data_IF_114291014734
#
_entry.id   IF_114291014734
#
_cell.length_a   1.000
_cell.length_b   1.000
_cell.length_c   1.000
_cell.angle_alpha   90.00
_cell.angle_beta   90.00
_cell.angle_gamma   90.00
#
_symmetry.space_group_name_H-M   'P 1'
#
loop_
_entity.id
_entity.type
_entity.pdbx_description
1 polymer ?
#
# COMPACT_ATOMS: atom_id res chain seq x y z
N UNK A 1 -1.36 39.40 -24.96
CA UNK A 1 -2.49 38.70 -23.85
C UNK A 1 -2.83 37.49 -25.04
N UNK A 2 -3.70 37.66 -26.15
CA UNK A 2 -4.41 36.54 -26.87
C UNK A 2 -3.28 34.82 -26.90
N UNK A 3 -2.06 35.34 -27.22
CA UNK A 3 -1.40 34.26 -27.34
C UNK A 3 -0.87 33.15 -25.78
N UNK A 4 -0.62 34.12 -24.77
CA UNK A 4 -0.72 33.41 -24.12
C UNK A 4 -1.75 33.08 -23.26
N UNK A 5 -2.69 33.64 -23.38
CA UNK A 5 -4.31 32.80 -23.03
C UNK A 5 -4.72 31.11 -23.95
N UNK A 6 -3.91 31.86 -25.09
CA UNK A 6 -4.19 30.50 -25.98
C UNK A 6 -3.11 29.37 -25.46
N UNK A 7 -2.39 29.58 -25.23
CA UNK A 7 -1.07 28.34 -24.85
C UNK A 7 -1.68 28.02 -23.45
N UNK A 8 -2.25 28.65 -22.62
CA UNK A 8 -2.51 28.48 -21.22
C UNK A 8 -4.12 27.36 -21.52
N UNK A 9 -5.13 27.87 -21.85
CA UNK A 9 -5.90 26.84 -22.52
C UNK A 9 -5.41 25.59 -22.82
N UNK A 10 -4.07 25.29 -24.16
CA UNK A 10 -3.55 24.46 -24.55
C UNK A 10 -2.72 23.65 -23.32
N UNK A 11 -2.13 24.42 -22.65
CA UNK A 11 -1.38 23.05 -21.33
C UNK A 11 -2.84 23.09 -20.11
N UNK A 12 -3.99 23.18 -20.10
CA UNK A 12 -4.76 23.36 -19.35
C UNK A 12 -5.50 21.77 -19.86
N UNK A 13 -5.73 21.91 -21.23
CA UNK A 13 -6.48 20.89 -21.87
C UNK A 13 -5.60 19.67 -22.05
N UNK A 14 -4.16 19.55 -22.47
CA UNK A 14 -3.05 18.56 -22.32
C UNK A 14 -2.98 18.33 -20.69
N UNK A 15 -3.01 19.06 -19.53
CA UNK A 15 -3.03 18.28 -18.76
C UNK A 15 -4.54 17.48 -18.18
N UNK A 16 -5.55 18.48 -18.86
CA UNK A 16 -6.67 17.50 -18.51
C UNK A 16 -6.73 15.72 -18.89
N UNK A 17 -6.35 16.00 -20.06
CA UNK A 17 -6.07 14.33 -21.05
C UNK A 17 -5.12 14.00 -20.29
N UNK A 18 -3.96 13.84 -19.74
CA UNK A 18 -3.27 13.34 -18.90
C UNK A 18 -3.19 12.75 -17.90
N UNK A 19 -4.57 13.53 -17.15
CA UNK A 19 -4.79 12.94 -15.94
C UNK A 19 -5.81 12.17 -16.03
N UNK A 20 -7.43 12.11 -16.94
CA UNK A 20 -8.42 11.03 -17.58
C UNK A 20 -7.50 9.66 -17.72
N UNK A 21 -5.93 10.24 -18.42
CA UNK A 21 -5.67 8.94 -19.00
C UNK A 21 -5.08 7.72 -17.51
N UNK A 22 -3.93 9.06 -16.84
CA UNK A 22 -3.66 8.13 -15.73
C UNK A 22 -5.17 7.45 -14.91
N UNK A 23 -6.33 8.55 -14.33
CA UNK A 23 -7.21 7.68 -13.69
C UNK A 23 -8.00 6.61 -14.46
N UNK A 24 -8.27 6.34 -15.74
CA UNK A 24 -8.68 5.44 -16.68
C UNK A 24 -7.61 4.11 -16.41
N UNK A 25 -6.80 4.18 -16.45
CA UNK A 25 -5.43 2.93 -16.42
C UNK A 25 -5.50 2.96 -14.50
N UNK A 26 -5.55 3.66 -14.07
CA UNK A 26 -5.53 3.61 -12.57
C UNK A 26 -6.48 2.69 -11.97
N UNK A 27 -7.96 2.51 -12.29
CA UNK A 27 -9.04 2.30 -12.01
C UNK A 27 -9.27 0.84 -12.74
N UNK A 28 -8.76 1.05 -13.47
CA UNK A 28 -8.68 -0.04 -14.57
C UNK A 28 -7.76 -1.42 -13.84
N UNK A 29 -6.46 -1.33 -13.45
CA UNK A 29 -5.55 -2.26 -12.33
C UNK A 29 -6.12 -1.88 -11.00
N UNK A 30 -6.47 -0.73 -10.40
CA UNK A 30 -7.58 -1.17 -8.94
C UNK A 30 -8.27 -1.83 -9.42
N UNK A 31 -9.01 -2.13 -10.27
CA UNK A 31 -10.95 -2.89 -10.04
C UNK A 31 -10.49 -4.74 -10.62
N UNK A 32 -9.05 -4.64 -11.20
CA UNK A 32 -9.09 -5.74 -11.50
C UNK A 32 -8.40 -6.44 -10.34
N UNK A 33 -7.35 -6.09 -9.83
CA UNK A 33 -6.82 -6.59 -8.28
C UNK A 33 -8.12 -6.59 -6.88
N UNK A 34 -9.04 -5.47 -6.65
CA UNK A 34 -9.95 -5.50 -6.15
C UNK A 34 -10.58 -6.96 -6.35
N UNK A 35 -11.22 -7.01 -7.50
CA UNK A 35 -12.10 -8.36 -8.33
C UNK A 35 -11.32 -9.86 -8.02
N UNK A 36 -10.15 -9.41 -8.36
CA UNK A 36 -9.52 -11.08 -7.93
C UNK A 36 -9.63 -11.24 -6.41
N UNK A 37 -9.42 -9.80 -5.36
CA UNK A 37 -9.22 -10.48 -3.93
C UNK A 37 -10.97 -11.36 -3.44
N UNK A 38 -11.51 -11.31 -4.15
CA UNK A 38 -13.45 -11.35 -3.77
C UNK A 38 -13.37 -12.59 -4.10
N UNK A 39 -14.70 -13.78 -3.88
CA UNK A 39 -15.21 -14.68 -4.29
C UNK A 39 -15.62 -14.71 -5.56
N UNK A 40 -15.99 -13.37 -6.02
CA UNK A 40 -17.05 -13.24 -7.38
C UNK A 40 -16.13 -14.16 -8.53
N UNK A 41 -16.92 -14.50 -9.49
CA UNK A 41 -17.08 -15.27 -10.30
C UNK A 41 -15.85 -14.73 -11.27
N UNK A 42 -14.52 -15.21 -11.53
CA UNK A 42 -13.25 -14.78 -12.15
C UNK A 42 -13.43 -15.04 -13.42
N UNK A 43 -13.10 -13.24 -14.44
CA UNK A 43 -13.68 -13.98 -15.56
C UNK A 43 -12.09 -13.26 -16.12
N UNK A 44 -11.34 -14.64 -17.16
CA UNK A 44 -10.19 -14.66 -17.59
C UNK A 44 -10.16 -13.22 -18.46
N UNK A 45 -10.84 -12.90 -19.28
CA UNK A 45 -10.74 -11.84 -20.43
C UNK A 45 -10.54 -10.34 -19.90
N UNK A 46 -11.21 -10.47 -18.33
CA UNK A 46 -10.52 -9.41 -17.74
C UNK A 46 -9.32 -9.31 -17.16
N UNK A 47 -8.99 -10.14 -16.53
CA UNK A 47 -7.67 -10.53 -16.07
C UNK A 47 -7.21 -10.23 -17.09
N UNK A 48 -6.71 -10.82 -18.17
CA UNK A 48 -5.83 -10.90 -19.66
C UNK A 48 -5.78 -9.33 -20.08
N UNK A 49 -6.90 -8.61 -20.45
CA UNK A 49 -6.88 -7.24 -21.16
C UNK A 49 -6.42 -6.30 -20.44
N UNK A 50 -6.79 -6.35 -18.92
CA UNK A 50 -6.65 -5.16 -18.02
C UNK A 50 -5.63 -4.28 -17.80
N UNK A 51 -4.45 -5.90 -17.59
CA UNK A 51 -3.12 -5.20 -18.02
C UNK A 51 -2.65 -4.41 -18.38
N UNK A 52 -2.43 -5.11 -20.11
CA UNK A 52 -2.01 -4.47 -21.30
C UNK A 52 -2.93 -3.28 -22.01
N UNK A 53 -4.06 -2.71 -21.73
CA UNK A 53 -4.88 -1.82 -21.61
C UNK A 53 -4.42 -0.59 -20.77
N UNK A 54 -4.26 -0.75 -19.01
CA UNK A 54 -3.95 0.03 -18.79
C UNK A 54 -2.39 0.33 -18.41
N UNK A 55 -1.55 -0.32 -19.27
CA UNK A 55 -0.24 0.24 -19.27
C UNK A 55 0.00 0.57 -20.54
N UNK A 56 -0.87 0.68 -21.70
CA UNK A 56 -1.01 1.65 -22.56
C UNK A 56 -1.23 2.91 -22.24
N UNK A 57 -2.66 3.11 -21.78
CA UNK A 57 -2.58 4.31 -21.16
C UNK A 57 -2.22 5.06 -20.43
N UNK A 58 -1.78 4.42 -19.38
CA UNK A 58 -0.41 5.24 -18.72
C UNK A 58 1.02 5.57 -19.21
N UNK A 59 1.42 4.74 -19.92
CA UNK A 59 2.10 4.59 -21.26
C UNK A 59 2.17 5.87 -22.01
N UNK A 60 1.01 5.93 -22.31
CA UNK A 60 0.49 7.56 -23.23
C UNK A 60 0.67 8.22 -22.86
N UNK A 61 0.26 8.56 -21.11
CA UNK A 61 0.11 9.41 -20.18
C UNK A 61 1.54 9.89 -19.95
N UNK A 62 2.32 9.04 -20.07
CA UNK A 62 3.94 9.46 -19.45
C UNK A 62 4.77 9.61 -20.40
N UNK A 63 4.47 9.33 -21.94
CA UNK A 63 5.13 9.61 -23.18
C UNK A 63 5.12 10.93 -23.75
N UNK A 64 3.20 11.39 -23.56
CA UNK A 64 2.84 12.19 -24.08
C UNK A 64 2.55 13.63 -23.45
N UNK A 65 2.43 13.79 -22.18
CA UNK A 65 2.12 14.52 -21.41
C UNK A 65 3.00 14.86 -20.28
N UNK A 66 4.22 13.61 -19.69
CA UNK A 66 4.95 14.18 -18.60
C UNK A 66 6.32 14.71 -19.27
N UNK A 67 6.97 15.24 -19.23
CA UNK A 67 8.02 15.89 -18.91
C UNK A 67 9.21 15.29 -18.07
N UNK A 68 10.29 15.00 -18.12
CA UNK A 68 10.99 14.44 -17.97
C UNK A 68 12.45 15.09 -18.14
N UNK A 69 13.58 15.97 -17.11
CA UNK A 69 14.87 15.98 -17.69
C UNK A 69 15.63 14.93 -18.04
N UNK A 70 16.76 14.73 -19.25
CA UNK A 70 17.45 13.72 -19.46
C UNK A 70 18.30 12.99 -18.65
N UNK A 71 18.40 13.16 -17.34
CA UNK A 71 19.29 12.48 -16.41
C UNK A 71 18.04 11.39 -15.39
N UNK A 72 16.82 12.16 -15.07
CA UNK A 72 15.60 11.39 -14.82
C UNK A 72 15.23 10.45 -15.70
N UNK A 73 15.17 10.72 -16.62
CA UNK A 73 14.59 9.94 -17.58
C UNK A 73 15.42 8.64 -18.15
N UNK A 74 16.70 8.63 -17.58
CA UNK A 74 17.76 7.89 -17.81
C UNK A 74 17.45 7.20 -16.84
N UNK A 75 17.55 7.02 -15.86
CA UNK A 75 17.14 6.75 -14.24
C UNK A 75 15.81 6.09 -13.96
N UNK A 76 15.05 6.29 -14.77
CA UNK A 76 13.32 5.83 -14.95
C UNK A 76 13.75 4.48 -15.92
N UNK A 77 14.91 4.60 -16.76
CA UNK A 77 14.66 3.47 -17.60
C UNK A 77 15.09 1.99 -16.96
N UNK A 78 16.31 2.52 -15.84
CA UNK A 78 17.12 1.85 -15.49
C UNK A 78 16.14 0.96 -14.38
N UNK A 79 15.22 1.78 -13.74
CA UNK A 79 13.99 1.65 -12.65
C UNK A 79 13.25 0.32 -13.79
N UNK A 80 13.15 0.69 -15.06
CA UNK A 80 12.05 -0.37 -15.42
C UNK A 80 12.93 -1.55 -15.71
N UNK A 81 13.66 -0.91 -16.25
CA UNK A 81 14.78 -2.75 -16.95
C UNK A 81 15.19 -3.70 -15.60
N UNK A 82 15.24 -3.20 -14.54
CA UNK A 82 15.34 -4.01 -13.65
C UNK A 82 14.12 -4.34 -13.00
N UNK A 83 12.98 -3.77 -13.13
CA UNK A 83 11.54 -4.33 -12.71
C UNK A 83 10.93 -5.30 -13.50
N UNK A 84 11.20 -5.22 -15.44
CA UNK A 84 10.80 -6.12 -15.96
C UNK A 84 11.80 -7.55 -15.83
N UNK A 85 12.90 -7.12 -15.77
CA UNK A 85 14.11 -8.52 -15.06
C UNK A 85 13.67 -9.33 -13.81
N UNK A 86 12.89 -8.19 -12.90
CA UNK A 86 12.44 -8.60 -12.17
C UNK A 86 11.16 -9.48 -12.30
N UNK A 87 10.49 -8.72 -12.91
CA UNK A 87 8.72 -9.78 -13.35
C UNK A 87 8.81 -10.97 -13.97
N UNK A 88 9.98 -10.56 -14.56
CA UNK A 88 10.92 -11.86 -15.78
C UNK A 88 10.94 -13.30 -15.11
N UNK A 89 11.79 -12.95 -13.63
CA UNK A 89 12.19 -14.06 -13.24
C UNK A 89 11.28 -14.80 -12.26
N UNK A 90 10.67 -13.84 -11.52
CA UNK A 90 9.56 -13.66 -10.42
C UNK A 90 8.25 -14.61 -11.01
N UNK A 91 8.22 -14.18 -12.59
CA UNK A 91 6.56 -14.28 -12.31
C UNK A 91 5.54 -13.69 -12.31
N UNK A 92 5.98 -12.94 -11.93
CA UNK A 92 4.87 -11.88 -11.01
C UNK A 92 4.71 -10.55 -11.64
N UNK A 93 3.56 -9.99 -12.06
CA UNK A 93 3.49 -8.48 -12.43
C UNK A 93 3.28 -7.05 -11.43
N UNK A 94 3.01 -7.75 -10.49
CA UNK A 94 2.75 -6.47 -9.31
C UNK A 94 3.41 -5.54 -9.11
N UNK A 95 5.05 -5.71 -9.13
CA UNK A 95 6.20 -5.22 -9.09
C UNK A 95 5.81 -4.13 -9.99
N UNK A 96 5.65 -4.39 -11.46
CA UNK A 96 5.90 -3.35 -13.04
C UNK A 96 4.57 -2.74 -12.65
N UNK A 97 3.31 -3.27 -12.14
CA UNK A 97 2.05 -2.45 -12.22
C UNK A 97 2.66 -1.21 -11.20
N UNK A 98 2.88 -1.55 -10.50
CA UNK A 98 2.90 -0.23 -8.94
C UNK A 98 4.35 0.72 -9.73
N UNK A 99 5.22 0.30 -10.47
CA UNK A 99 6.08 1.33 -10.99
C UNK A 99 5.53 2.05 -11.61
N UNK A 100 5.14 1.67 -13.06
CA UNK A 100 4.38 2.30 -14.15
C UNK A 100 3.40 3.22 -13.41
N UNK A 101 2.24 2.65 -12.11
CA UNK A 101 1.50 3.67 -11.70
C UNK A 101 2.03 4.98 -10.89
N UNK A 102 3.42 4.64 -9.75
CA UNK A 102 4.45 5.60 -9.68
C UNK A 102 4.94 6.75 -10.81
N UNK A 103 5.19 5.95 -11.68
CA UNK A 103 5.65 6.81 -12.87
C UNK A 103 4.32 7.44 -13.44
N UNK A 104 3.35 6.96 -14.00
CA UNK A 104 2.11 7.85 -14.22
C UNK A 104 1.77 8.70 -13.21
N UNK A 105 1.61 8.68 -11.90
CA UNK A 105 1.26 9.67 -10.95
C UNK A 105 1.87 11.04 -11.03
N UNK A 106 2.71 11.14 -11.87
CA UNK A 106 3.49 12.27 -11.66
C UNK A 106 2.53 13.81 -12.21
N UNK A 107 2.48 14.23 -11.27
CA UNK A 107 2.00 15.75 -11.34
C UNK A 107 0.35 15.46 -11.27
N UNK A 108 -0.30 14.31 -11.06
CA UNK A 108 -1.26 14.53 -10.66
C UNK A 108 -1.92 14.14 -8.92
N UNK A 109 -2.81 15.06 -8.53
CA UNK A 109 -3.22 15.66 -7.44
C UNK A 109 -3.18 14.23 -6.40
N UNK A 110 -2.62 13.87 -5.62
CA UNK A 110 -2.78 12.56 -4.84
C UNK A 110 -3.92 12.59 -3.98
N UNK A 111 -4.44 13.67 -3.09
CA UNK A 111 -5.90 13.40 -2.94
C UNK A 111 -6.97 13.00 -3.67
N UNK A 112 -6.68 13.63 -5.14
CA UNK A 112 -7.35 12.61 -6.24
C UNK A 112 -7.61 11.18 -6.10
N UNK A 113 -6.44 10.96 -6.66
CA UNK A 113 -5.67 9.28 -6.39
C UNK A 113 -6.54 8.67 -5.19
N UNK A 114 -6.37 9.27 -3.78
CA UNK A 114 -6.78 8.34 -2.48
C UNK A 114 -8.90 8.45 -2.81
N UNK A 115 -9.32 9.86 -3.52
CA UNK A 115 -10.54 9.66 -3.37
C UNK A 115 -11.07 8.32 -4.70
N UNK A 116 -10.35 8.36 -5.54
CA UNK A 116 -10.54 7.56 -6.71
C UNK A 116 -10.79 6.04 -5.67
N UNK A 117 -9.22 5.37 -4.91
CA UNK A 117 -8.71 4.32 -4.28
C UNK A 117 -10.02 4.08 -3.12
N UNK A 118 -10.29 4.80 -2.53
CA UNK A 118 -11.89 5.05 -1.67
C UNK A 118 -12.80 4.42 -1.88
N UNK A 119 -13.01 5.06 -2.90
CA UNK A 119 -14.52 4.68 -3.58
C UNK A 119 -14.45 3.58 -4.40
N UNK A 120 -13.32 2.87 -4.88
CA UNK A 120 -13.35 1.65 -5.94
C UNK A 120 -13.15 0.77 -4.72
N UNK A 121 -12.06 0.43 -4.01
CA UNK A 121 -12.23 -0.33 -2.77
C UNK A 121 -13.00 -0.18 -1.89
N UNK A 122 -13.77 0.17 -1.68
CA UNK A 122 -15.33 0.87 -0.52
C UNK A 122 -16.41 0.29 -1.03
N UNK A 123 -16.54 0.51 -2.45
CA UNK A 123 -17.54 -0.19 -3.18
C UNK A 123 -17.62 -1.43 -3.50
N UNK A 124 -16.61 -1.70 -3.41
CA UNK A 124 -16.27 -3.92 -4.20
C UNK A 124 -16.13 -4.16 -2.44
N UNK A 125 -15.58 -3.89 -1.71
CA UNK A 125 -15.87 -4.33 -0.16
C UNK A 125 -17.30 -4.54 0.28
N UNK A 126 -17.85 -3.30 0.50
CA UNK A 126 -19.13 -3.27 0.27
C UNK A 126 -20.54 -4.30 -0.47
N UNK A 127 -19.91 -4.52 -1.62
CA UNK A 127 -20.63 -4.98 -2.31
C UNK A 127 -20.23 -7.18 -2.34
N UNK A 128 -18.68 -6.64 -1.54
CA UNK A 128 -18.57 -8.51 -1.31
C UNK A 128 -19.43 -8.85 -0.17
N UNK A 129 -19.14 -7.97 0.72
CA UNK A 129 -19.85 -8.01 1.88
C UNK A 129 -21.23 -8.45 1.97
N UNK A 130 -21.93 -7.52 1.06
CA UNK A 130 -23.54 -7.65 1.14
C UNK A 130 -23.54 -9.10 0.46
N UNK A 131 -22.83 -9.44 -0.79
CA UNK A 131 -23.19 -10.30 -1.66
C UNK A 131 -22.66 -11.61 -1.24
N UNK A 132 -22.05 -12.08 -0.28
CA UNK A 132 -21.39 -13.00 0.80
C UNK A 132 -22.61 -13.04 1.97
N UNK A 133 -23.52 -12.48 2.27
CA UNK A 133 -24.20 -12.00 3.55
C UNK A 133 -25.20 -12.76 2.61
N UNK A 134 -26.15 -11.92 1.55
CA UNK A 134 -27.63 -12.69 1.25
C UNK A 134 -26.99 -13.71 0.37
N UNK A 135 -25.63 -14.67 0.25
CA UNK A 135 -25.60 -15.93 -0.66
C UNK A 135 -25.37 -16.24 -1.55
N UNK A 136 -25.08 -14.67 -2.21
CA UNK A 136 -24.77 -14.74 -3.90
C UNK A 136 -23.55 -14.89 -4.18
N UNK A 137 -22.31 -14.88 -3.16
CA UNK A 137 -21.20 -15.23 -3.69
C UNK A 137 -20.57 -16.08 -1.97
N UNK A 138 -19.70 -16.90 -1.56
CA UNK A 138 -18.91 -17.79 -0.81
C UNK A 138 -18.78 -16.68 0.78
N UNK A 139 -19.20 -17.10 1.60
CA UNK A 139 -18.50 -16.67 2.50
C UNK A 139 -17.18 -18.01 3.08
N UNK A 140 -15.93 -17.73 2.49
CA UNK A 140 -15.37 -18.81 3.03
C UNK A 140 -15.10 -18.66 4.62
N UNK A 141 -15.38 -19.70 5.68
CA UNK A 141 -15.05 -19.73 6.70
C UNK A 141 -14.03 -20.92 6.87
N UNK A 142 -12.83 -20.28 7.77
CA UNK A 142 -11.72 -21.28 8.47
C UNK A 142 -12.08 -21.53 9.94
N UNK A 143 -11.55 -22.66 10.30
CA UNK A 143 -11.70 -23.30 11.79
C UNK A 143 -10.00 -22.88 11.89
N UNK A 144 -9.54 -22.63 13.06
CA UNK A 144 -8.55 -22.32 13.87
C UNK A 144 -8.30 -23.41 14.88
N UNK A 145 -7.21 -24.03 15.29
CA UNK A 145 -7.32 -25.07 16.25
C UNK A 145 -7.98 -24.68 17.69
N UNK A 146 -8.37 -23.49 17.84
CA UNK A 146 -9.42 -23.09 19.35
C UNK A 146 -10.92 -22.96 19.00
N UNK A 147 -11.14 -24.06 17.85
CA UNK A 147 -12.53 -24.06 17.32
C UNK A 147 -13.41 -22.80 16.47
N UNK A 148 -12.47 -21.93 16.59
CA UNK A 148 -12.93 -20.45 16.06
C UNK A 148 -13.31 -20.13 14.86
N UNK A 149 -14.33 -20.38 14.48
CA UNK A 149 -14.82 -20.06 12.88
C UNK A 149 -14.12 -18.09 12.68
N UNK A 150 -13.35 -18.38 11.47
CA UNK A 150 -12.39 -16.91 10.89
C UNK A 150 -13.49 -17.00 9.67
N UNK A 151 -14.40 -15.34 9.61
CA UNK A 151 -15.47 -15.12 8.38
C UNK A 151 -14.29 -14.42 7.37
N UNK A 152 -14.22 -14.96 6.08
CA UNK A 152 -13.69 -14.16 4.68
C UNK A 152 -14.70 -12.90 4.44
N UNK A 153 -15.88 -12.87 4.89
CA UNK A 153 -16.74 -11.95 4.12
C UNK A 153 -17.07 -11.71 2.39
N UNK A 154 -16.75 -12.32 1.98
CA UNK A 154 -16.49 -12.69 0.06
C UNK A 154 -15.58 -11.80 -0.41
N UNK A 155 -14.25 -11.97 0.39
CA UNK A 155 -13.07 -12.05 0.22
C UNK A 155 -12.56 -13.28 0.37
N UNK A 156 -11.56 -13.71 -0.54
CA UNK A 156 -10.63 -14.69 -0.94
C UNK A 156 -9.83 -14.89 0.96
N UNK A 157 -9.72 -14.53 1.49
CA UNK A 157 -9.04 -14.90 3.27
C UNK A 157 -9.56 -13.80 4.13
N UNK A 158 -9.63 -14.37 5.19
CA UNK A 158 -10.08 -13.24 6.70
C UNK A 158 -9.04 -12.32 7.00
N UNK A 159 -7.94 -12.69 7.08
CA UNK A 159 -6.97 -11.52 6.75
C UNK A 159 -6.48 -10.40 5.86
N UNK A 160 -6.65 -11.14 4.72
CA UNK A 160 -7.21 -9.79 3.54
C UNK A 160 -8.42 -8.92 3.57
N UNK A 161 -9.53 -9.33 4.00
CA UNK A 161 -10.68 -8.66 4.46
C UNK A 161 -10.28 -7.73 5.60
N UNK A 162 -9.30 -7.91 6.16
CA UNK A 162 -9.21 -7.03 7.59
C UNK A 162 -7.92 -5.94 6.93
N UNK A 163 -7.11 -6.99 6.15
CA UNK A 163 -6.27 -5.53 5.76
C UNK A 163 -6.51 -4.47 4.89
N UNK A 164 -7.86 -4.84 3.80
CA UNK A 164 -8.16 -4.15 2.99
C UNK A 164 -9.34 -2.75 3.77
N UNK A 165 -9.75 -2.93 4.62
CA UNK A 165 -10.12 -2.48 6.25
C UNK A 165 -9.34 -1.58 6.81
N UNK A 166 -8.23 -1.97 7.29
CA UNK A 166 -6.93 -1.26 7.19
C UNK A 166 -6.65 -0.36 6.50
N UNK A 167 -6.39 -0.53 5.33
CA UNK A 167 -5.68 0.35 4.28
C UNK A 167 -6.66 1.74 4.05
N UNK A 168 -7.81 1.29 3.82
CA UNK A 168 -9.01 2.13 3.92
C UNK A 168 -8.97 2.70 4.56
N UNK A 169 -9.01 2.83 6.07
CA UNK A 169 -8.65 3.42 7.64
C UNK A 169 -7.24 4.26 7.13
N UNK A 170 -6.50 4.17 6.32
CA UNK A 170 -5.18 4.96 6.49
C UNK A 170 -5.60 6.05 5.63
N UNK A 171 -6.48 5.67 4.41
CA UNK A 171 -6.54 6.55 3.52
C UNK A 171 -7.98 7.71 3.98
N UNK A 172 -8.87 7.57 4.80
CA UNK A 172 -9.55 8.04 5.41
C UNK A 172 -9.42 8.86 6.51
N UNK A 173 -8.27 8.21 7.08
CA UNK A 173 -7.27 9.47 8.38
C UNK A 173 -6.78 10.59 7.51
N UNK A 174 -5.57 10.05 6.84
CA UNK A 174 -5.42 11.07 6.04
C UNK A 174 -6.13 11.83 5.28
N UNK A 175 -6.91 11.88 4.60
CA UNK A 175 -8.18 12.69 3.88
C UNK A 175 -9.11 13.69 5.13
N UNK A 176 -9.17 13.00 6.07
CA UNK A 176 -10.03 13.49 7.51
C UNK A 176 -9.30 14.43 7.93
N UNK A 177 -8.20 14.39 7.99
CA UNK A 177 -6.73 14.83 9.27
C UNK A 177 -7.26 16.31 9.87
N UNK A 178 -7.71 17.06 8.85
CA UNK A 178 -7.97 18.60 9.23
C UNK A 178 -9.52 18.60 9.96
N UNK A 179 -10.17 17.55 10.07
CA UNK A 179 -11.28 17.90 10.52
C UNK A 179 -11.99 16.32 11.18
N UNK A 180 -10.79 15.81 11.90
CA UNK A 180 -10.97 14.36 12.79
C UNK A 180 -11.88 15.33 14.13
N UNK A 181 -12.71 14.23 14.04
CA UNK A 181 -13.66 13.60 15.05
C UNK A 181 -13.38 12.54 16.13
N UNK A 182 -13.92 12.78 17.52
CA UNK A 182 -13.63 11.70 18.25
C UNK A 182 -14.21 10.35 18.17
N UNK A 183 -15.63 10.69 17.26
CA UNK A 183 -16.03 9.34 16.26
C UNK A 183 -15.21 8.76 15.43
N UNK A 184 -14.00 9.04 14.77
CA UNK A 184 -13.51 8.75 13.92
C UNK A 184 -12.54 7.38 14.53
N UNK A 185 -11.63 8.09 15.49
CA UNK A 185 -10.81 7.25 16.55
C UNK A 185 -11.59 6.01 17.33
N UNK A 186 -13.18 6.31 17.60
CA UNK A 186 -13.94 5.42 18.67
C UNK A 186 -14.92 4.43 17.92
N UNK A 187 -14.48 4.83 16.41
CA UNK A 187 -15.03 3.71 15.43
C UNK A 187 -14.30 3.28 14.49
N UNK A 188 -12.87 3.32 14.69
CA UNK A 188 -11.66 2.61 14.25
C UNK A 188 -11.56 1.40 14.98
N UNK A 189 -11.24 1.99 16.77
CA UNK A 189 -11.12 0.70 17.64
C UNK A 189 -12.16 -0.32 17.63
N UNK A 190 -13.19 0.50 17.45
CA UNK A 190 -14.23 -0.73 17.13
C UNK A 190 -13.99 -1.49 16.09
N UNK A 191 -14.25 -1.18 15.12
CA UNK A 191 -13.62 -1.94 14.07
C UNK A 191 -12.80 -3.05 14.22
N UNK A 192 -11.51 -2.45 14.92
CA UNK A 192 -10.27 -3.55 15.19
C UNK A 192 -11.00 -4.64 15.96
N UNK A 193 -12.12 -4.15 17.10
CA UNK A 193 -12.56 -5.32 17.86
C UNK A 193 -13.31 -5.83 16.68
N UNK A 194 -13.85 -5.73 15.65
CA UNK A 194 -14.42 -6.33 14.96
C UNK A 194 -13.99 -7.62 14.17
N UNK A 195 -13.10 -6.72 13.70
CA UNK A 195 -12.28 -7.83 12.62
C UNK A 195 -11.26 -8.54 13.66
N UNK A 196 -10.95 -8.31 14.93
CA UNK A 196 -10.44 -9.16 15.84
C UNK A 196 -11.50 -10.57 16.39
N UNK A 197 -12.87 -10.18 16.21
CA UNK A 197 -13.74 -10.87 16.59
C UNK A 197 -14.10 -12.04 15.60
N UNK A 198 -14.33 -11.49 14.77
CA UNK A 198 -15.16 -12.43 13.43
C UNK A 198 -13.75 -12.60 12.30
N UNK A 199 -12.72 -12.26 12.31
CA UNK A 199 -11.72 -12.54 11.31
C UNK A 199 -10.52 -13.50 11.63
N UNK A 200 -10.69 -13.40 13.28
CA UNK A 200 -9.36 -13.82 13.99
C UNK A 200 -7.78 -13.13 13.51
N UNK A 201 -7.89 -11.75 12.92
CA UNK A 201 -7.34 -11.21 12.90
C UNK A 201 -5.93 -9.84 13.95
N UNK A 202 -5.69 -10.62 14.42
CA UNK A 202 -5.06 -9.48 15.42
C UNK A 202 -4.51 -9.11 15.05
N UNK A 203 -2.93 -9.28 14.02
CA UNK A 203 -1.84 -8.09 13.63
C UNK A 203 -2.51 -6.87 12.94
N UNK A 204 -4.16 -6.84 12.22
CA UNK A 204 -4.60 -5.60 11.33
C UNK A 204 -5.25 -5.26 12.81
N UNK A 205 -5.80 -6.01 13.50
CA UNK A 205 -5.89 -5.27 14.60
C UNK A 205 -5.52 -4.21 15.46
N UNK A 206 -4.02 -4.79 15.72
CA UNK A 206 -3.23 -3.97 16.53
C UNK A 206 -2.40 -3.00 15.44
N UNK A 207 -2.17 -3.02 13.70
CA UNK A 207 -2.03 -2.57 12.79
C UNK A 207 -3.17 -0.84 12.95
N UNK A 208 -4.62 -1.31 12.99
CA UNK A 208 -5.25 -0.13 13.44
C UNK A 208 -5.19 0.70 14.42
N UNK A 209 -5.21 0.44 15.52
CA UNK A 209 -4.63 0.99 17.06
C UNK A 209 -3.68 1.60 17.06
N UNK A 210 -2.48 0.87 16.32
CA UNK A 210 -1.46 1.76 16.39
C UNK A 210 -1.44 3.18 15.29
N UNK A 211 -2.72 3.02 14.28
CA UNK A 211 -3.16 4.08 13.23
C UNK A 211 -3.66 5.07 13.86
N UNK A 212 -4.67 4.75 15.15
CA UNK A 212 -5.33 5.24 15.73
C UNK A 212 -4.54 6.12 16.93
N UNK A 213 -3.59 5.26 17.41
CA UNK A 213 -2.46 6.11 18.40
C UNK A 213 -1.54 7.14 17.92
N UNK A 214 -1.18 7.18 16.27
CA UNK A 214 -0.27 8.18 15.65
C UNK A 214 -1.16 9.22 15.66
N UNK A 215 -2.37 9.46 15.04
CA UNK A 215 -2.96 10.24 14.55
C UNK A 215 -3.72 10.80 15.74
N UNK A 216 -4.14 10.23 17.06
CA UNK A 216 -4.86 10.73 17.96
C UNK A 216 -3.44 11.56 18.64
N UNK A 217 -2.59 11.02 19.36
CA UNK A 217 -1.26 11.36 20.13
C UNK A 217 -0.81 12.44 18.85
N UNK A 218 -0.80 12.70 17.85
CA UNK A 218 -0.18 13.56 16.57
C UNK A 218 -1.22 14.77 17.16
N UNK A 219 -2.76 14.62 16.60
CA UNK A 219 -3.18 15.37 16.98
C UNK A 219 -3.59 16.05 18.11
N UNK A 220 -3.06 15.47 19.63
CA UNK A 220 -3.19 16.03 20.58
C UNK A 220 -1.75 17.18 21.06
N UNK A 221 -0.70 16.48 20.71
CA UNK A 221 0.90 17.28 20.55
C UNK A 221 0.66 18.99 19.98
N UNK A 222 0.17 18.77 18.44
CA UNK A 222 -0.14 19.36 17.49
C UNK A 222 -1.41 21.07 17.90
N UNK A 223 -2.52 20.47 18.52
CA UNK A 223 -3.77 21.35 18.91
C UNK A 223 -3.71 21.62 20.29
N UNK A 224 -3.20 21.08 21.25
CA UNK A 224 -3.63 20.96 22.71
C UNK A 224 -2.83 21.86 23.53
N UNK A 225 -2.92 22.76 23.94
CA UNK A 225 -2.80 24.53 24.49
C UNK A 225 -1.58 24.04 25.67
N UNK A 226 -1.88 23.37 26.14
CA UNK A 226 -1.14 21.97 27.64
C UNK A 226 0.67 21.67 27.14
N UNK A 227 0.05 21.32 25.81
CA UNK A 227 1.70 20.91 25.29
C UNK A 227 2.73 22.29 24.73
N UNK A 228 3.86 21.67 25.95
CA UNK A 228 4.92 22.78 25.57
C UNK A 228 5.37 22.82 24.06
N UNK A 229 5.73 24.55 23.46
CA UNK A 229 6.37 24.26 21.95
C UNK A 229 7.41 23.30 21.68
N UNK A 230 8.60 23.21 22.89
CA UNK A 230 9.61 22.17 22.74
C UNK A 230 9.53 20.92 22.54
N UNK A 231 8.13 20.33 23.32
CA UNK A 231 7.07 18.76 22.83
C UNK A 231 7.23 18.67 21.74
N UNK A 232 6.30 20.02 21.33
CA UNK A 232 5.94 19.86 19.94
C UNK A 232 7.13 19.71 18.60
N UNK A 233 8.51 20.84 18.85
CA UNK A 233 9.12 20.87 17.97
C UNK A 233 9.88 19.45 18.08
N UNK A 234 10.29 18.76 19.39
CA UNK A 234 10.56 17.12 19.44
C UNK A 234 10.16 16.65 18.51
N UNK A 235 8.94 16.42 18.88
CA UNK A 235 8.12 15.68 17.89
C UNK A 235 7.74 15.76 16.21
N UNK A 236 7.89 16.65 15.80
CA UNK A 236 8.12 17.40 14.68
C UNK A 236 9.86 16.06 13.95
N UNK A 237 10.44 16.69 14.95
CA UNK A 237 11.92 16.42 14.40
C UNK A 237 12.03 15.10 14.19
N UNK A 238 11.46 14.38 15.00
CA UNK A 238 11.82 13.11 15.82
C UNK A 238 10.73 12.47 14.08
N UNK A 239 9.43 12.82 14.16
CA UNK A 239 8.77 11.86 12.95
C UNK A 239 9.20 12.18 11.68
N UNK A 240 9.88 13.94 11.48
CA UNK A 240 10.88 14.07 9.81
C UNK A 240 11.75 13.05 9.76
N UNK A 241 12.83 12.87 11.07
CA UNK A 241 13.38 11.69 10.79
C UNK A 241 13.48 10.49 10.70
N UNK A 242 12.40 10.16 11.66
CA UNK A 242 12.23 8.64 11.80
C UNK A 242 11.29 8.01 10.59
N UNK A 243 10.42 8.94 10.25
CA UNK A 243 9.50 8.93 9.25
C UNK A 243 9.89 8.70 7.88
N UNK A 244 10.79 9.74 7.54
CA UNK A 244 11.57 9.31 6.35
C UNK A 244 12.30 8.02 5.84
N UNK A 245 12.75 7.22 6.89
CA UNK A 245 13.25 5.84 6.81
C UNK A 245 12.70 4.74 7.67
N UNK A 246 11.45 5.13 7.88
CA UNK A 246 10.19 4.35 8.60
C UNK A 246 10.23 2.76 7.65
N UNK A 247 10.06 2.77 6.56
CA UNK A 247 9.97 1.47 5.70
C UNK A 247 11.43 0.94 5.45
N UNK A 248 12.69 1.54 4.98
CA UNK A 248 13.97 0.96 5.18
C UNK A 248 14.29 0.46 6.01
N UNK A 249 14.15 0.91 7.75
CA UNK A 249 14.04 0.32 9.22
C UNK A 249 13.24 -0.82 9.40
N UNK A 250 11.89 -0.19 9.11
CA UNK A 250 11.04 -1.89 9.65
C UNK A 250 11.30 -3.33 8.56
N UNK A 251 12.04 -2.44 6.91
CA UNK A 251 12.59 -4.26 6.64
C UNK A 251 13.24 -4.70 6.91
N UNK A 252 14.52 -3.54 7.50
CA UNK A 252 16.27 -4.47 7.57
C UNK A 252 16.12 -4.72 9.42
N UNK A 253 14.76 -4.24 10.53
CA UNK A 253 14.27 -5.12 11.41
C UNK A 253 13.55 -6.52 10.69
N UNK A 254 12.68 -6.49 10.52
CA UNK A 254 12.02 -7.64 9.81
C UNK A 254 12.38 -8.93 9.03
N UNK A 255 14.03 -8.19 8.04
CA UNK A 255 14.77 -9.25 7.57
C UNK A 255 15.80 -9.96 8.38
N UNK A 256 16.10 -9.37 9.58
CA UNK A 256 17.06 -9.45 10.19
C UNK A 256 16.27 -9.93 11.39
N UNK A 257 15.19 -10.01 12.01
CA UNK A 257 13.88 -10.66 12.50
C UNK A 257 14.07 -12.55 11.84
N UNK A 258 13.83 -12.49 10.65
CA UNK A 258 13.49 -13.31 10.18
C UNK A 258 14.76 -14.55 10.38
N UNK A 259 15.85 -13.78 9.37
CA UNK A 259 17.36 -14.23 9.30
C UNK A 259 17.82 -15.06 10.50
N UNK A 260 17.76 -14.20 11.91
CA UNK A 260 18.38 -14.76 13.02
C UNK A 260 16.93 -15.36 13.67
N UNK A 261 15.94 -15.95 13.54
CA UNK A 261 15.06 -16.95 14.21
C UNK A 261 15.84 -17.90 15.04
N UNK A 262 15.63 -18.34 15.80
CA UNK A 262 16.21 -19.49 16.32
C UNK A 262 14.97 -20.53 17.14
N UNK A 263 14.71 -21.55 16.51
CA UNK A 263 13.33 -22.09 16.87
C UNK A 263 13.45 -22.79 18.69
N UNK A 264 14.80 -22.79 19.03
CA UNK A 264 15.25 -23.53 20.22
C UNK A 264 15.39 -22.35 21.75
N UNK A 265 15.20 -20.90 21.11
CA UNK A 265 14.86 -19.59 22.33
C UNK A 265 13.53 -19.91 22.64
N UNK A 266 13.21 -19.93 23.69
CA UNK A 266 11.71 -19.29 24.11
C UNK A 266 11.52 -17.88 23.61
N UNK A 267 12.33 -17.03 23.76
CA UNK A 267 11.92 -15.60 22.92
C UNK A 267 11.76 -15.37 21.48
N UNK A 268 12.14 -15.88 21.03
CA UNK A 268 11.98 -16.64 19.20
C UNK A 268 11.03 -17.33 18.92
N UNK A 269 10.74 -18.38 19.89
CA UNK A 269 9.41 -19.08 19.63
C UNK A 269 7.49 -18.13 20.30
N UNK A 270 8.39 -17.29 20.88
CA UNK A 270 6.73 -16.80 21.63
C UNK A 270 7.08 -15.49 20.53
N UNK A 271 7.78 -14.70 20.20
CA UNK A 271 7.75 -14.03 19.19
C UNK A 271 6.93 -14.25 18.01
N UNK A 272 7.66 -15.87 17.17
CA UNK A 272 7.23 -16.01 16.19
C UNK A 272 5.46 -16.02 16.00
N UNK A 273 5.71 -16.90 17.86
CA UNK A 273 3.92 -16.71 17.99
C UNK A 273 3.31 -16.01 17.60
N UNK A 274 3.46 -15.20 18.48
CA UNK A 274 2.74 -13.71 18.34
C UNK A 274 2.46 -13.28 17.00
N UNK A 275 3.80 -13.56 15.92
CA UNK A 275 3.92 -12.97 14.68
C UNK A 275 3.30 -14.11 13.93
N UNK A 276 2.21 -15.04 14.27
CA UNK A 276 1.38 -16.22 13.60
C UNK A 276 2.37 -16.80 12.63
N UNK A 277 3.40 -17.22 13.18
CA UNK A 277 4.69 -18.05 12.43
C UNK A 277 5.38 -17.35 11.03
N UNK A 278 5.33 -16.63 11.33
CA UNK A 278 6.09 -15.44 10.44
C UNK A 278 7.12 -15.44 10.08
N UNK A 279 8.15 -15.52 10.92
CA UNK A 279 9.57 -15.78 11.26
C UNK A 279 9.99 -17.37 10.77
N UNK A 280 9.34 -18.30 11.42
CA UNK A 280 9.77 -19.11 10.82
C UNK A 280 9.63 -19.48 9.23
N UNK A 281 8.28 -19.06 8.62
CA UNK A 281 8.15 -19.71 7.52
C UNK A 281 8.93 -18.43 6.57
N UNK A 282 8.84 -17.65 6.45
CA UNK A 282 10.45 -16.96 6.07
C UNK A 282 11.77 -16.81 5.79
N UNK A 283 12.02 -17.77 7.21
CA UNK A 283 13.13 -18.63 7.44
C UNK A 283 13.35 -19.77 6.25
N UNK A 284 12.40 -20.42 6.60
CA UNK A 284 11.93 -21.53 5.47
C UNK A 284 12.21 -21.11 4.44
N UNK A 285 11.78 -20.35 3.66
CA UNK A 285 11.51 -19.98 2.53
C UNK A 285 12.53 -19.44 1.80
N UNK A 286 13.46 -18.58 2.70
CA UNK A 286 15.23 -18.21 2.42
C UNK A 286 15.95 -19.15 2.55
N UNK A 287 15.94 -20.24 3.13
CA UNK A 287 16.79 -21.75 3.41
C UNK A 287 16.54 -22.11 2.12
N UNK A 288 15.43 -22.50 1.64
CA UNK A 288 15.17 -22.93 0.17
C UNK A 288 15.21 -22.50 -0.34
N UNK A 289 15.20 -20.75 -0.80
CA UNK A 289 15.30 -20.35 -2.34
C UNK A 289 16.46 -19.46 -2.60
N UNK A 290 17.18 -18.95 -1.10
CA UNK A 290 18.58 -17.92 -1.57
C UNK A 290 17.89 -16.59 -1.82
N UNK A 291 18.60 -15.79 -1.56
CA UNK A 291 18.45 -14.72 -2.07
C UNK A 291 19.54 -14.43 -3.91
N UNK A 292 18.28 -13.63 -4.68
CA UNK A 292 18.97 -13.08 -6.03
C UNK A 292 18.81 -11.90 -6.21
N UNK A 293 19.50 -11.81 -7.37
CA UNK A 293 19.73 -10.53 -7.55
C UNK A 293 18.44 -9.68 -8.61
N UNK A 294 17.82 -10.34 -9.31
CA UNK A 294 16.25 -9.86 -10.24
C UNK A 294 15.35 -11.06 -9.77
N UNK A 295 15.42 -12.22 -8.28
CA UNK A 295 14.48 -12.78 -7.59
C UNK A 295 14.43 -14.18 -8.90
N UNK A 296 13.50 -14.62 -8.09
CA UNK A 296 13.07 -16.43 -8.20
C UNK A 296 11.64 -16.52 -8.43
N UNK A 297 10.65 -17.10 -9.25
CA UNK A 297 9.51 -17.63 -9.51
C UNK A 297 9.54 -18.78 -7.76
N UNK A 298 8.80 -18.35 -7.08
CA UNK A 298 8.22 -19.08 -6.14
C UNK A 298 7.06 -19.45 -6.07
N UNK A 299 6.59 -20.78 -6.23
CA UNK A 299 5.15 -20.83 -5.94
C UNK A 299 4.78 -20.92 -4.56
N UNK A 300 3.46 -20.00 -4.24
CA UNK A 300 2.89 -19.37 -3.48
C UNK A 300 1.77 -20.01 -2.97
N UNK A 301 1.65 -21.47 -2.02
CA UNK A 301 0.32 -22.23 -2.05
C UNK A 301 -0.15 -21.69 -0.69
N UNK A 302 -1.06 -20.86 -0.34
CA UNK A 302 -1.79 -20.86 0.85
C UNK A 302 -3.31 -21.09 0.86
N UNK A 303 -4.11 -20.65 1.57
CA UNK A 303 -5.73 -21.15 2.18
C UNK A 303 -6.60 -20.41 1.22
N UNK A 304 -5.88 -19.01 0.43
CA UNK A 304 -6.66 -18.01 0.22
C UNK A 304 -7.38 -18.61 -1.22
N UNK A 305 -8.70 -18.52 -1.01
CA UNK A 305 -10.09 -18.90 -2.17
C UNK A 305 -9.96 -20.15 -2.05
N UNK A 306 -10.18 -21.24 -0.93
CA UNK A 306 -10.45 -22.37 -0.69
C UNK A 306 -10.43 -22.49 1.01
N UNK A 307 -11.41 -23.97 1.05
CA UNK A 307 -11.32 -24.33 2.65
C UNK A 307 -10.78 -25.52 2.50
N UNK A 308 -10.10 -26.05 1.55
CA UNK A 308 -9.47 -27.51 1.28
C UNK A 308 -8.31 -27.03 2.34
N UNK A 309 -7.84 -28.59 2.68
CA UNK A 309 -6.57 -29.05 3.75
C UNK A 309 -5.52 -28.76 2.34
N UNK A 310 -4.58 -27.75 2.50
CA UNK A 310 -3.76 -27.43 1.50
C UNK A 310 -2.54 -28.22 2.18
N UNK A 311 -1.78 -29.33 1.86
CA UNK A 311 -1.13 -30.07 2.14
C UNK A 311 0.82 -29.86 2.07
N UNK A 312 1.01 -28.42 0.97
CA UNK A 312 2.33 -28.50 0.87
C UNK A 312 2.46 -26.45 1.19
N UNK A 313 1.86 -25.91 2.54
CA UNK A 313 1.64 -24.57 2.47
C UNK A 313 3.05 -24.03 2.72
N UNK A 314 3.13 -23.26 1.24
CA UNK A 314 4.33 -22.51 1.18
C UNK A 314 3.98 -20.83 0.91
N UNK A 315 3.76 -19.88 2.03
CA UNK A 315 3.23 -18.98 1.96
C UNK A 315 4.44 -18.07 2.82
N UNK A 316 4.51 -16.56 2.05
CA UNK A 316 5.41 -15.37 2.34
C UNK A 316 4.27 -14.26 2.70
N UNK A 317 3.98 -14.34 4.09
CA UNK A 317 3.48 -13.16 4.60
C UNK A 317 4.10 -12.10 4.22
N UNK A 318 5.51 -11.59 5.00
CA UNK A 318 5.85 -10.69 5.56
C UNK A 318 6.49 -9.50 4.00
N UNK A 319 6.13 -8.61 3.78
CA UNK A 319 6.28 -7.88 2.09
C UNK A 319 7.47 -7.80 1.92
N UNK A 320 8.58 -7.85 3.12
CA UNK A 320 10.00 -7.56 3.02
C UNK A 320 10.79 -8.29 2.55
N UNK A 321 10.54 -9.74 3.13
CA UNK A 321 10.90 -11.07 3.10
C UNK A 321 10.65 -11.45 1.29
N UNK A 322 9.21 -11.52 1.48
CA UNK A 322 8.83 -11.58 0.21
C UNK A 322 8.99 -11.13 -1.10
N UNK A 323 9.15 -9.44 -1.10
CA UNK A 323 9.61 -9.12 -2.42
C UNK A 323 11.44 -9.00 -2.68
N UNK A 324 11.90 -9.57 -1.00
CA UNK A 324 13.62 -9.97 -1.21
C UNK A 324 14.06 -11.52 -1.80
N UNK A 325 12.88 -12.04 -1.87
CA UNK A 325 12.91 -13.52 -2.25
C UNK A 325 12.46 -13.54 -3.50
N UNK A 326 11.40 -13.02 -3.59
CA UNK A 326 10.56 -13.72 -4.81
C UNK A 326 11.29 -12.64 -6.40
N UNK A 327 10.88 -10.63 -5.76
CA UNK A 327 11.59 -9.73 -6.98
C UNK A 327 12.81 -9.72 -6.71
N UNK A 328 13.71 -10.26 -6.02
CA UNK A 328 14.90 -10.08 -6.07
C UNK A 328 15.53 -8.62 -4.98
N UNK A 329 17.10 -9.06 -4.70
CA UNK A 329 17.84 -7.55 -4.21
C UNK A 329 17.62 -6.29 -4.84
N UNK A 330 17.89 -6.37 -6.10
CA UNK A 330 17.24 -5.17 -7.28
C UNK A 330 16.45 -4.36 -6.96
N UNK A 331 15.50 -5.13 -7.22
CA UNK A 331 13.70 -4.40 -7.27
C UNK A 331 13.46 -3.75 -5.66
N UNK A 332 14.09 -4.70 -4.64
CA UNK A 332 13.82 -4.53 -3.04
C UNK A 332 14.58 -3.50 -2.64
N UNK A 333 15.56 -2.75 -3.30
CA UNK A 333 16.85 -1.86 -3.12
C UNK A 333 15.89 -0.39 -3.82
N UNK A 334 15.40 -0.14 -4.99
CA UNK A 334 14.87 0.50 -5.84
C UNK A 334 13.35 0.74 -4.76
N UNK A 335 12.45 0.09 -4.18
CA UNK A 335 11.06 0.04 -3.58
C UNK A 335 11.74 1.21 -2.37
N UNK A 336 12.58 0.82 -1.65
CA UNK A 336 13.14 0.93 -0.40
C UNK A 336 13.42 2.65 -0.80
N UNK A 337 14.37 2.75 -2.32
CA UNK A 337 14.89 4.15 -2.35
C UNK A 337 13.17 4.74 -2.86
N UNK A 338 12.45 4.48 -3.58
CA UNK A 338 10.98 5.17 -4.05
C UNK A 338 10.33 5.35 -2.66
N UNK A 339 9.84 4.48 -1.42
CA UNK A 339 9.65 5.04 -0.79
C UNK A 339 10.69 6.09 0.49
N UNK A 340 11.68 6.37 0.71
CA UNK A 340 12.78 7.15 1.10
C UNK A 340 12.27 8.63 0.31
N UNK A 341 12.06 8.51 -1.16
CA UNK A 341 11.92 9.58 -1.77
C UNK A 341 10.47 10.36 -1.87
N UNK A 342 9.79 9.23 -1.51
CA UNK A 342 8.01 9.83 -1.56
C UNK A 342 8.20 10.22 -0.39
N UNK A 343 8.90 9.85 1.15
CA UNK A 343 8.68 10.08 2.67
C UNK A 343 9.21 11.66 2.63
N UNK A 344 10.40 11.63 1.80
CA UNK A 344 11.02 12.76 1.41
C UNK A 344 10.51 14.25 1.39
N UNK A 345 9.31 13.86 0.02
CA UNK A 345 8.73 14.65 -0.50
C UNK A 345 7.42 15.04 0.44
N UNK A 346 7.00 14.42 0.94
CA UNK A 346 5.57 14.62 2.09
C UNK A 346 6.38 14.80 3.79
N UNK A 347 7.81 15.10 3.32
CA UNK A 347 7.88 15.45 5.10
C UNK A 347 7.94 16.39 5.93
N UNK A 348 7.19 17.55 5.11
CA UNK A 348 6.10 18.53 5.80
C UNK A 348 4.57 18.16 6.43
N UNK A 349 3.67 16.74 6.12
CA UNK A 349 2.51 16.31 6.16
C UNK A 349 3.11 15.41 7.27
N UNK A 350 3.01 15.68 8.61
CA UNK A 350 3.32 14.72 9.68
C UNK A 350 1.67 13.19 9.95
N UNK A 351 1.01 13.34 9.13
CA UNK A 351 -0.27 12.56 9.18
C UNK A 351 0.37 12.05 7.39
N UNK A 352 0.69 12.24 6.74
CA UNK A 352 1.38 11.31 5.71
C UNK A 352 2.28 10.33 6.02
N UNK A 353 3.34 9.99 6.90
CA UNK A 353 4.58 10.11 7.71
C UNK A 353 4.09 8.94 8.60
N UNK A 354 3.15 9.30 9.67
CA UNK A 354 2.25 8.24 10.51
C UNK A 354 1.40 7.49 9.36
N UNK A 355 0.88 7.43 8.72
CA UNK A 355 -0.03 6.70 7.53
C UNK A 355 1.20 5.55 7.01
N UNK A 356 2.02 5.83 6.50
CA UNK A 356 3.19 5.32 5.82
C UNK A 356 3.96 4.19 7.12
N UNK A 357 4.29 4.82 8.49
CA UNK A 357 4.70 4.04 9.65
C UNK A 357 3.84 2.89 9.78
N UNK A 358 2.57 3.24 9.68
CA UNK A 358 1.55 1.99 9.94
C UNK A 358 1.31 1.07 9.11
N UNK A 359 1.70 1.45 7.49
CA UNK A 359 1.53 0.40 6.45
C UNK A 359 2.97 0.13 7.10
N UNK A 360 3.78 0.57 6.91
CA UNK A 360 5.43 -0.01 7.31
C UNK A 360 5.34 -1.17 8.33
N UNK A 361 4.73 -1.13 9.17
CA UNK A 361 4.54 -2.16 10.23
C UNK A 361 3.27 -2.79 10.19
N UNK A 362 2.59 -3.18 9.18
CA UNK A 362 1.17 -4.07 8.80
C UNK A 362 2.24 -4.72 7.46
N UNK A 363 2.99 -4.23 7.01
CA UNK A 363 3.57 -5.13 6.09
C UNK A 363 4.84 -6.23 6.69
N UNK A 364 5.22 -6.16 7.81
CA UNK A 364 6.00 -6.73 8.61
C UNK A 364 5.07 -8.11 8.41
N UNK A 365 3.77 -8.43 8.58
CA UNK A 365 2.85 -9.29 8.48
C UNK A 365 1.81 -9.55 7.70
N UNK A 366 1.83 -8.69 6.41
CA UNK A 366 1.11 -9.09 5.14
C UNK A 366 1.63 -8.85 4.01
N UNK A 367 1.82 -8.84 3.25
CA UNK A 367 2.82 -9.27 1.37
C UNK A 367 2.02 -8.47 0.78
N UNK A 368 1.48 -6.71 1.29
CA UNK A 368 0.49 -6.11 0.33
C UNK A 368 1.57 -4.77 -0.02
N UNK A 369 2.80 -4.84 0.20
CA UNK A 369 3.28 -3.61 0.29
C UNK A 369 3.53 -2.97 -1.75
N UNK A 370 3.55 -3.92 -2.57
CA UNK A 370 3.60 -3.84 -3.88
C UNK A 370 2.40 -3.46 -5.16
N UNK A 371 1.30 -4.14 -3.83
CA UNK A 371 -0.39 -4.21 -4.28
C UNK A 371 -1.15 -3.13 -4.42
N UNK A 372 -1.54 -2.48 -5.65
CA UNK A 372 -2.12 -1.55 -5.39
C UNK A 372 -3.29 -1.16 -4.58
N UNK A 373 -4.23 -2.35 -5.12
CA UNK A 373 -5.58 -2.67 -4.90
C UNK A 373 -5.32 -2.47 -2.17
N UNK A 374 -4.44 -3.12 -2.49
CA UNK A 374 -4.45 -2.30 -0.73
C UNK A 374 -3.37 -0.90 -0.44
N UNK A 375 -2.17 -0.65 -1.36
CA UNK A 375 -1.33 0.14 -0.82
C UNK A 375 -1.21 1.39 -2.05
N UNK A 376 -1.76 2.33 -1.70
CA UNK A 376 -1.59 3.26 -2.66
C UNK A 376 -0.64 4.44 -2.33
N UNK A 377 -0.19 4.26 -1.05
CA UNK A 377 0.85 5.52 -0.57
C UNK A 377 1.96 6.12 -1.56
N UNK A 378 2.60 4.57 -2.11
CA UNK A 378 3.59 4.88 -2.97
C UNK A 378 3.71 5.67 -3.91
N UNK A 379 2.51 6.22 -4.54
CA UNK A 379 2.24 7.13 -5.85
C UNK A 379 2.02 8.97 -4.93
N UNK A 380 1.99 9.16 -3.59
CA UNK A 380 2.65 10.06 -3.34
C UNK A 380 3.60 10.83 -3.69
N UNK A 381 4.58 10.00 -4.37
CA UNK A 381 5.93 10.46 -4.87
C UNK A 381 5.55 11.27 -5.95
N UNK A 382 4.43 11.48 -6.64
CA UNK A 382 4.05 12.30 -7.80
C UNK A 382 3.90 13.35 -7.49
N UNK A 383 3.40 13.94 -6.02
CA UNK A 383 3.18 15.17 -5.85
C UNK A 383 4.87 16.29 -6.76
N UNK A 384 4.12 17.13 -7.02
CA UNK A 384 5.19 18.28 -7.52
C UNK A 384 5.05 19.95 -6.46
N UNK A 385 6.05 19.60 -5.26
CA UNK A 385 5.97 21.09 -4.65
C UNK A 385 5.57 22.21 -5.50
N UNK A 386 6.02 22.02 -6.96
CA UNK A 386 6.05 23.48 -7.50
C UNK A 386 4.20 23.75 -7.75
N UNK A 387 3.99 23.18 -7.60
CA UNK A 387 2.71 23.44 -7.98
C UNK A 387 1.33 24.27 -6.59
N UNK A 388 1.43 23.67 -5.51
CA UNK A 388 1.37 24.12 -4.62
C UNK A 388 1.73 25.66 -4.16
N UNK A 389 3.08 26.29 -4.37
CA UNK A 389 4.02 27.32 -4.48
C UNK A 389 3.03 28.31 -5.04
N UNK A 390 2.85 27.93 -6.64
CA UNK A 390 1.87 28.52 -7.51
C UNK A 390 0.80 29.05 -7.33
N UNK A 391 -0.41 27.91 -6.49
CA UNK A 391 -1.68 28.22 -6.30
C UNK A 391 -1.85 29.61 -5.15
N UNK A 392 -0.53 29.10 -4.06
CA UNK A 392 -0.44 30.27 -2.97
C UNK A 392 -0.04 31.77 -3.71
N UNK A 393 0.70 32.00 -4.79
CA UNK A 393 0.96 33.43 -5.30
C UNK A 393 0.02 33.76 -5.98
N UNK A 394 -1.18 32.80 -6.90
CA UNK A 394 -2.37 33.06 -7.55
C UNK A 394 -3.51 33.94 -6.44
N UNK A 395 -3.43 33.18 -5.35
CA UNK A 395 -4.26 33.58 -4.60
C UNK A 395 -4.16 34.94 -3.76
N UNK A 396 -2.70 35.17 -3.65
CA UNK A 396 -2.40 36.41 -3.47
C UNK A 396 -2.36 38.18 -4.45
N UNK A 397 -2.62 37.46 -5.90
CA UNK A 397 -2.74 38.43 -6.90
C UNK A 397 -4.04 38.76 -6.86
N UNK A 398 -5.05 38.24 -6.23
CA UNK A 398 -6.51 38.69 -6.36
C UNK A 398 -6.91 39.21 -5.06
N UNK A 399 -6.10 39.53 -3.99
CA UNK A 399 -6.95 40.22 -2.87
C UNK A 399 -6.34 42.17 -2.76
#
# INVERSE_FOLDING_TARGET
MKAWEQKYQEWISDFYHGELLFFAGFILILFRGMWLSTMFPQNRMLSLLSIPVASLLIGLKILLFDHYPVKQFLMLWVVLICTMLSCYFSHTVNAFLMILLVLGSKDIEFEKILKVYLVIVGAVMVLAFLASTVGVIENLQYERENKRLRNAFGIIYPTDFSAHLFYLLTVIFYIKRNTMKSIYYLGSIGLAGVIYYFCDSRLDSVSILILVGLYWIGNEIENASFVSRNIQKKWNVFWKSVGIYSVPIIAVLSIGATFLYRGTSTFWVDLNKFLSNRLSLGQNAYIKNGIRLFGKNIEMVGFGGTTETVLDYNFIDCSYVHILLVNGMAFFCILLALYVLCNKKNVKNLCFLYAIFAVAINCMVAHHIVQIEYNVWLLGIGINCSKVTRRIYESNDFS
#
